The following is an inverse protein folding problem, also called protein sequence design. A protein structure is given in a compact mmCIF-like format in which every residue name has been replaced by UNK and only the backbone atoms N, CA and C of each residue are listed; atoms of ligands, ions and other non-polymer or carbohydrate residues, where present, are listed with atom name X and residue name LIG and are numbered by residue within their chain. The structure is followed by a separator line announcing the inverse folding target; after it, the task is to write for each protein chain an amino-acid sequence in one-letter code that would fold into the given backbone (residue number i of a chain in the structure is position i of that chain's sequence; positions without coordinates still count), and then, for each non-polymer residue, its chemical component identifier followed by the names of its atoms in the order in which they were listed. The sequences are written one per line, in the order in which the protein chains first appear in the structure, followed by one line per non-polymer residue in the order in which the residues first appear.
data_IF_071958959305
#
_entry.id   IF_071958959305
#
_cell.length_a   1.000
_cell.length_b   1.000
_cell.length_c   1.000
_cell.angle_alpha   90.00
_cell.angle_beta   90.00
_cell.angle_gamma   90.00
#
_symmetry.space_group_name_H-M   'P 1'
#
loop_
_entity.id
_entity.type
_entity.pdbx_description
1 polymer ?
#
# COMPACT_ATOMS: atom_id res chain seq x y z
N UNK A 1 13.13 13.66 -18.18
CA UNK A 1 12.96 13.28 -16.68
C UNK A 1 13.23 12.04 -16.43
N UNK A 2 14.14 11.57 -15.69
CA UNK A 2 14.67 10.88 -14.93
C UNK A 2 14.29 10.06 -14.08
N UNK A 3 13.72 8.94 -13.94
CA UNK A 3 13.07 8.38 -13.29
C UNK A 3 13.94 7.67 -12.03
N UNK A 4 13.84 8.10 -10.91
CA UNK A 4 14.63 7.65 -10.38
C UNK A 4 14.17 5.90 -9.72
N UNK A 5 15.08 5.24 -10.35
CA UNK A 5 15.08 3.66 -10.04
C UNK A 5 15.55 3.55 -8.59
N UNK A 6 15.01 2.72 -7.58
CA UNK A 6 15.82 2.65 -6.27
C UNK A 6 15.71 0.91 -6.74
N UNK A 7 16.45 0.57 -6.26
CA UNK A 7 17.14 -0.50 -6.44
C UNK A 7 17.44 -1.52 -4.62
N UNK A 8 16.59 -2.32 -4.49
CA UNK A 8 16.72 -2.63 -3.46
C UNK A 8 17.37 -4.39 -3.64
N UNK A 9 18.98 -4.51 -2.98
CA UNK A 9 19.85 -5.77 -3.55
C UNK A 9 19.74 -6.32 -2.26
N UNK A 10 20.17 -7.52 -2.15
CA UNK A 10 21.01 -8.20 -1.10
C UNK A 10 22.00 -8.84 -1.57
N UNK A 11 23.07 -8.46 -0.07
CA UNK A 11 24.36 -8.86 -0.05
C UNK A 11 25.30 -9.19 -0.84
N UNK A 12 26.26 -10.09 -0.65
CA UNK A 12 27.51 -10.60 -1.67
C UNK A 12 26.73 -10.82 -2.17
N UNK A 13 25.84 -11.56 -2.83
CA UNK A 13 25.67 -12.12 -4.29
C UNK A 13 24.21 -11.38 -4.48
N UNK A 14 23.96 -10.85 -5.61
CA UNK A 14 22.72 -10.31 -5.89
C UNK A 14 21.83 -11.59 -6.27
N UNK A 15 21.26 -11.61 -5.37
CA UNK A 15 19.38 -12.75 -4.88
C UNK A 15 18.59 -12.16 -5.22
N UNK A 16 18.45 -10.77 -5.76
CA UNK A 16 17.42 -10.29 -6.29
C UNK A 16 17.10 -9.01 -6.39
N UNK A 17 16.46 -8.14 -7.44
CA UNK A 17 16.36 -6.66 -7.31
C UNK A 17 14.53 -6.49 -7.12
N UNK A 18 14.14 -5.39 -6.90
CA UNK A 18 13.02 -4.69 -7.10
C UNK A 18 13.29 -3.71 -7.45
N UNK A 19 12.63 -2.88 -8.79
CA UNK A 19 12.91 -1.60 -8.77
C UNK A 19 11.51 -1.03 -9.09
N UNK A 20 11.57 0.75 -9.20
CA UNK A 20 10.20 1.06 -9.74
C UNK A 20 10.49 2.72 -9.34
N UNK A 21 9.05 3.71 -9.29
CA UNK A 21 9.43 5.16 -9.29
C UNK A 21 7.85 5.77 -8.37
N UNK A 22 8.04 6.78 -7.73
CA UNK A 22 6.79 7.49 -7.40
C UNK A 22 5.82 7.64 -8.40
N UNK A 23 4.16 7.59 -8.18
CA UNK A 23 3.79 7.91 -8.77
C UNK A 23 3.24 9.03 -8.83
N UNK A 24 3.15 10.12 -10.29
CA UNK A 24 2.81 11.42 -10.56
C UNK A 24 1.50 11.65 -9.86
N UNK A 25 1.29 12.76 -9.15
CA UNK A 25 0.06 13.11 -8.35
C UNK A 25 -1.29 13.23 -9.76
N UNK A 26 -0.66 13.53 -10.92
CA UNK A 26 -1.66 13.52 -11.85
C UNK A 26 -2.49 12.59 -12.26
N UNK A 27 -2.21 11.55 -11.66
CA UNK A 27 -3.01 10.32 -12.00
C UNK A 27 -2.54 9.62 -13.24
N UNK A 28 -1.42 9.97 -13.99
CA UNK A 28 -1.13 9.48 -15.45
C UNK A 28 -0.79 8.31 -15.34
N UNK A 29 -0.17 7.26 -14.16
CA UNK A 29 -0.11 5.86 -14.13
C UNK A 29 -1.73 5.42 -14.26
N UNK A 30 -2.85 5.97 -14.21
CA UNK A 30 -4.06 5.38 -14.24
C UNK A 30 -5.00 5.45 -15.37
N UNK A 31 -4.51 6.38 -16.25
CA UNK A 31 -4.61 6.50 -17.55
C UNK A 31 -5.37 5.26 -18.60
N UNK A 32 -6.15 5.23 -19.09
CA UNK A 32 -7.09 4.30 -19.88
C UNK A 32 -7.90 3.41 -18.54
N UNK A 33 -7.64 3.78 -17.21
CA UNK A 33 -8.30 2.56 -16.57
C UNK A 33 -10.04 2.63 -16.64
N UNK A 34 -10.33 1.41 -16.72
CA UNK A 34 -12.12 1.16 -17.45
C UNK A 34 -12.75 1.47 -16.03
N UNK A 35 -13.90 2.23 -15.96
CA UNK A 35 -14.35 2.25 -14.85
C UNK A 35 -14.17 3.40 -14.08
N UNK A 36 -14.41 3.36 -12.55
CA UNK A 36 -14.21 4.78 -11.34
C UNK A 36 -12.79 4.10 -10.86
N UNK A 37 -11.89 4.75 -10.50
CA UNK A 37 -10.72 4.33 -10.05
C UNK A 37 -11.49 3.80 -8.44
N UNK A 38 -10.74 3.37 -7.70
CA UNK A 38 -10.92 3.48 -6.03
C UNK A 38 -10.66 4.93 -5.67
N UNK A 39 -11.99 5.16 -4.93
CA UNK A 39 -11.70 6.72 -4.27
C UNK A 39 -10.27 6.70 -3.57
N UNK A 40 -10.01 5.75 -2.56
CA UNK A 40 -9.03 5.77 -1.83
C UNK A 40 -7.66 5.20 -2.25
N UNK A 41 -7.72 5.16 -3.84
CA UNK A 41 -5.97 4.80 -4.89
C UNK A 41 -6.30 6.11 -5.44
N UNK A 42 -7.34 7.35 -5.64
CA UNK A 42 -7.05 8.42 -6.62
C UNK A 42 -6.45 9.42 -5.56
N UNK A 43 -7.39 9.37 -4.12
CA UNK A 43 -7.22 10.23 -2.97
C UNK A 43 -5.44 9.81 -2.59
N UNK A 44 -4.74 8.98 -2.60
CA UNK A 44 -3.46 8.67 -2.37
C UNK A 44 -2.21 8.93 -3.48
N UNK A 45 -2.61 8.78 -4.82
CA UNK A 45 -2.14 9.18 -5.81
C UNK A 45 -2.00 10.64 -5.64
N UNK A 46 -3.63 11.19 -5.64
CA UNK A 46 -3.39 12.74 -5.63
C UNK A 46 -2.63 13.33 -4.43
N UNK A 47 -1.97 12.67 -3.21
CA UNK A 47 -1.27 13.38 -2.31
C UNK A 47 0.11 12.53 -1.99
N UNK A 48 0.75 12.06 -3.14
CA UNK A 48 2.28 11.35 -3.63
C UNK A 48 1.86 10.52 -2.62
N UNK A 49 1.53 9.31 -2.23
CA UNK A 49 1.74 8.42 -1.15
C UNK A 49 1.49 7.12 -2.10
N UNK A 50 1.52 7.15 -3.54
CA UNK A 50 1.92 5.49 -4.31
C UNK A 50 2.94 5.74 -4.69
N UNK A 51 3.48 4.42 -5.13
CA UNK A 51 4.84 3.95 -5.40
C UNK A 51 4.56 2.84 -6.43
N UNK A 52 4.78 2.97 -7.88
CA UNK A 52 4.74 1.98 -8.78
C UNK A 52 5.66 0.96 -8.97
N UNK A 53 6.24 -0.17 -8.83
CA UNK A 53 6.69 -1.42 -8.52
C UNK A 53 6.64 -2.02 -10.30
N UNK A 54 8.08 -1.54 -11.12
CA UNK A 54 7.82 -1.94 -12.27
C UNK A 54 8.87 -3.32 -12.83
N UNK A 55 9.78 -3.60 -11.66
CA UNK A 55 10.68 -5.25 -12.39
C UNK A 55 10.80 -5.56 -11.30
N UNK A 56 10.55 -6.98 -11.15
CA UNK A 56 11.18 -7.77 -10.13
C UNK A 56 11.72 -8.67 -10.26
N UNK A 57 13.36 -8.92 -10.15
CA UNK A 57 14.05 -9.98 -10.93
C UNK A 57 14.43 -10.36 -9.43
N UNK A 58 14.19 -12.14 -9.30
CA UNK A 58 14.77 -12.92 -8.25
C UNK A 58 15.39 -14.30 -8.62
N UNK A 59 16.48 -14.76 -8.29
CA UNK A 59 17.50 -15.41 -8.54
C UNK A 59 16.59 -16.75 -8.25
N UNK A 60 16.70 -17.99 -9.69
CA UNK A 60 15.87 -18.56 -9.40
C UNK A 60 15.82 -19.76 -8.30
N UNK A 61 16.81 -19.91 -7.76
CA UNK A 61 17.11 -20.19 -6.78
C UNK A 61 16.47 -19.85 -5.14
N UNK A 62 16.18 -18.49 -5.47
CA UNK A 62 15.98 -17.65 -4.08
C UNK A 62 14.42 -17.61 -4.40
N UNK A 63 13.35 -17.63 -5.44
CA UNK A 63 12.52 -17.66 -5.96
C UNK A 63 11.25 -18.35 -5.10
N UNK A 64 11.33 -19.78 -4.44
CA UNK A 64 10.82 -20.03 -3.53
C UNK A 64 10.66 -19.71 -1.85
N UNK A 65 11.82 -18.62 -1.84
CA UNK A 65 11.59 -17.64 -0.40
C UNK A 65 11.08 -16.84 0.19
N UNK A 66 10.44 -16.04 -0.87
CA UNK A 66 9.79 -15.48 -0.40
C UNK A 66 10.51 -13.90 -0.58
N UNK A 67 11.55 -14.50 -0.74
CA UNK A 67 12.60 -12.58 -1.08
C UNK A 67 11.79 -11.60 -1.68
N UNK A 68 11.30 -12.06 -3.14
CA UNK A 68 10.40 -11.15 -4.18
C UNK A 68 9.82 -10.45 -3.36
N UNK A 69 8.40 -10.99 -2.27
CA UNK A 69 7.83 -9.87 -1.33
C UNK A 69 8.15 -9.30 -0.53
N UNK A 70 9.49 -9.91 0.07
CA UNK A 70 10.15 -9.04 0.95
C UNK A 70 10.82 -7.82 0.61
N UNK A 71 10.96 -7.96 -0.80
CA UNK A 71 11.99 -6.71 -1.25
C UNK A 71 11.17 -5.70 -1.83
N UNK A 72 9.70 -6.23 -1.99
CA UNK A 72 8.78 -5.00 -2.74
C UNK A 72 8.35 -4.90 -1.37
N UNK A 73 8.33 -5.23 -0.05
CA UNK A 73 8.12 -4.53 1.15
C UNK A 73 9.34 -3.38 1.30
N UNK A 74 9.77 -4.15 1.08
CA UNK A 74 11.44 -2.91 1.79
C UNK A 74 11.25 -1.70 0.88
N UNK A 75 11.10 -1.89 -0.29
CA UNK A 75 11.34 -0.98 -1.41
C UNK A 75 10.23 0.31 -1.23
N UNK A 76 8.65 -0.17 -1.12
CA UNK A 76 7.56 0.33 -0.60
C UNK A 76 8.03 0.93 0.82
N UNK A 77 8.77 0.68 1.78
CA UNK A 77 8.66 0.68 3.33
C UNK A 77 9.61 2.27 3.15
N UNK A 78 10.73 2.00 2.18
CA UNK A 78 11.85 2.92 2.34
C UNK A 78 11.22 4.45 1.71
N UNK A 79 10.57 4.44 0.89
CA UNK A 79 9.95 5.40 0.18
C UNK A 79 8.35 6.03 0.86
N UNK A 80 8.26 5.71 1.79
CA UNK A 80 7.10 5.80 3.00
C UNK A 80 5.59 6.09 1.84
N UNK A 81 5.62 4.58 0.95
CA UNK A 81 4.28 4.58 0.08
C UNK A 81 3.29 3.91 0.94
N UNK A 82 2.09 4.53 0.71
CA UNK A 82 1.04 4.23 1.46
C UNK A 82 0.30 3.16 0.51
N UNK A 83 0.58 3.21 -0.82
CA UNK A 83 -0.32 2.23 -1.99
C UNK A 83 0.92 1.81 -2.83
N UNK A 84 1.24 0.16 -2.78
CA UNK A 84 1.37 0.20 -4.37
C UNK A 84 1.28 -0.32 -5.40
N UNK A 85 1.44 -0.02 -6.48
CA UNK A 85 1.20 -0.19 -7.65
C UNK A 85 1.83 -1.04 -8.68
N UNK A 86 1.09 -1.96 -9.43
CA UNK A 86 1.49 -2.23 -10.74
C UNK A 86 0.73 -2.65 -11.73
N UNK A 87 1.63 -3.19 -13.07
CA UNK A 87 0.60 -3.13 -14.37
C UNK A 87 1.04 -4.21 -14.91
N UNK A 88 0.13 -5.34 -14.79
CA UNK A 88 0.89 -6.68 -15.24
C UNK A 88 -0.19 -6.85 -16.90
N UNK A 89 0.45 -7.61 -17.80
CA UNK A 89 -0.34 -7.93 -18.90
C UNK A 89 -1.18 -8.89 -18.64
N UNK A 90 -2.56 -8.43 -18.94
CA UNK A 90 -3.44 -9.54 -19.01
C UNK A 90 -2.99 -11.05 -19.61
N UNK A 91 -2.46 -10.84 -20.76
CA UNK A 91 -1.91 -12.29 -20.92
C UNK A 91 -0.87 -13.01 -20.18
N UNK A 92 -0.30 -11.89 -19.19
CA UNK A 92 1.03 -12.99 -18.73
C UNK A 92 0.43 -13.22 -17.48
N UNK A 93 0.12 -14.67 -17.29
CA UNK A 93 -0.53 -15.31 -16.54
C UNK A 93 0.08 -15.85 -15.59
N UNK A 94 1.05 -15.94 -15.71
CA UNK A 94 2.20 -16.34 -14.27
C UNK A 94 2.52 -14.91 -13.79
N UNK A 95 2.60 -14.22 -14.09
CA UNK A 95 3.38 -12.75 -14.09
C UNK A 95 2.12 -12.36 -12.70
N UNK A 96 0.77 -12.30 -13.08
CA UNK A 96 0.00 -11.94 -12.61
C UNK A 96 -0.39 -13.12 -11.57
N UNK A 97 -0.46 -14.31 -11.25
CA UNK A 97 -0.53 -15.28 -10.42
C UNK A 97 0.64 -14.67 -9.49
N UNK A 98 1.67 -14.40 -9.90
CA UNK A 98 2.76 -14.50 -8.76
C UNK A 98 2.30 -12.90 -7.88
N UNK A 99 2.01 -11.76 -8.48
CA UNK A 99 1.76 -11.07 -7.54
C UNK A 99 0.33 -10.75 -6.63
N UNK A 100 -0.92 -11.62 -7.42
CA UNK A 100 -1.94 -12.30 -6.46
C UNK A 100 -1.18 -12.87 -5.09
N UNK A 101 -0.22 -13.66 -5.34
CA UNK A 101 0.21 -14.63 -4.11
C UNK A 101 1.47 -14.00 -3.10
N UNK A 102 1.55 -12.77 -3.72
CA UNK A 102 2.21 -12.01 -2.74
C UNK A 102 1.33 -11.19 -2.05
N UNK A 103 -0.04 -11.21 -2.56
CA UNK A 103 -1.11 -10.26 -1.69
C UNK A 103 -1.58 -9.28 -2.52
N UNK A 104 -0.96 -8.89 -3.68
CA UNK A 104 -1.64 -7.64 -4.94
C UNK A 104 -3.19 -7.99 -4.88
N UNK A 105 -3.68 -6.91 -5.00
CA UNK A 105 -5.14 -7.34 -5.30
C UNK A 105 -5.67 -6.22 -7.14
N UNK A 106 -5.98 -7.02 -7.56
CA UNK A 106 -6.83 -6.46 -8.78
C UNK A 106 -7.68 -5.85 -8.81
N UNK A 107 -7.25 -4.28 -9.45
CA UNK A 107 -8.97 -3.27 -9.10
C UNK A 107 -9.08 -2.94 -10.50
N UNK A 108 -9.23 -3.57 -11.55
CA UNK A 108 -9.38 -3.61 -12.39
C UNK A 108 -8.60 -3.90 -14.00
N UNK A 109 -8.82 -3.06 -15.09
CA UNK A 109 -8.60 -2.93 -16.18
C UNK A 109 -7.87 -1.72 -16.68
N UNK A 110 -7.06 -1.70 -17.63
CA UNK A 110 -6.47 -0.45 -17.79
C UNK A 110 -5.84 -0.96 -19.47
N UNK A 111 -7.13 0.01 -20.68
CA UNK A 111 -6.39 0.07 -21.44
C UNK A 111 -5.76 1.27 -22.52
N UNK A 112 -5.13 0.94 -23.23
CA UNK A 112 -4.43 2.62 -23.79
C UNK A 112 -4.35 2.54 -25.34
N UNK A 113 -5.19 2.52 -25.88
CA UNK A 113 -5.13 2.53 -27.27
C UNK A 113 -3.70 3.56 -28.19
N UNK A 114 -2.85 3.16 -29.04
CA UNK A 114 -3.24 2.22 -29.79
C UNK A 114 -2.44 0.44 -29.25
N UNK A 115 -1.95 0.73 -28.62
CA UNK A 115 -1.40 -0.61 -27.89
C UNK A 115 -2.96 -1.28 -27.80
N UNK A 116 -2.77 -2.95 -27.92
CA UNK A 116 -3.95 -3.88 -28.18
C UNK A 116 -4.17 -4.27 -26.45
N UNK A 117 -2.95 -4.14 -26.00
CA UNK A 117 -2.53 -4.77 -24.53
C UNK A 117 -3.52 -4.32 -23.83
N UNK A 118 -3.97 -5.56 -22.75
CA UNK A 118 -4.66 -5.52 -21.82
C UNK A 118 -4.22 -5.11 -20.27
N UNK A 119 -4.52 -4.35 -19.93
CA UNK A 119 -3.32 -4.29 -18.59
C UNK A 119 -4.35 -4.43 -17.19
N UNK A 120 -3.84 -5.29 -16.10
CA UNK A 120 -4.56 -5.57 -14.82
C UNK A 120 -3.74 -4.44 -14.04
N UNK A 121 -4.56 -3.57 -13.73
CA UNK A 121 -4.14 -3.00 -12.44
C UNK A 121 -3.83 -3.38 -11.03
N UNK A 122 -2.75 -3.62 -10.58
CA UNK A 122 -2.90 -4.42 -9.21
C UNK A 122 -2.30 -3.36 -8.23
N UNK A 123 -2.81 -3.78 -7.03
CA UNK A 123 -2.26 -2.52 -5.79
C UNK A 123 -2.23 -3.40 -5.05
N UNK A 124 -1.32 -3.14 -3.69
CA UNK A 124 -0.81 -3.60 -2.31
C UNK A 124 -1.32 -2.55 -1.46
N UNK A 125 -2.04 -2.13 -0.31
CA UNK A 125 -2.36 -1.26 0.41
C UNK A 125 -1.04 -1.82 1.93
N UNK A 126 -0.52 -0.66 1.86
CA UNK A 126 0.59 -1.09 2.98
C UNK A 126 -0.58 -0.69 4.24
N UNK A 127 -0.49 -1.03 5.37
CA UNK A 127 -1.27 -1.11 6.39
C UNK A 127 -0.66 0.10 6.92
N UNK A 128 -1.41 0.91 8.20
CA UNK A 128 -1.16 2.52 8.95
C UNK A 128 -1.32 2.00 10.38
N UNK A 129 -0.31 1.14 10.78
CA UNK A 129 -0.40 0.99 12.12
C UNK A 129 -0.33 2.33 12.95
N UNK A 130 0.42 3.11 12.51
CA UNK A 130 0.41 3.89 13.28
C UNK A 130 -0.73 5.04 14.09
N UNK A 131 -1.62 4.92 12.82
CA UNK A 131 -3.21 5.48 13.02
C UNK A 131 -4.11 5.19 13.90
N UNK A 132 -3.75 3.70 14.27
CA UNK A 132 -4.80 2.88 15.28
C UNK A 132 -4.33 2.58 16.56
N UNK A 133 -3.03 3.41 16.88
CA UNK A 133 -2.79 3.20 17.98
C UNK A 133 -2.65 4.43 18.39
N UNK A 134 -3.03 6.02 18.14
CA UNK A 134 -3.64 7.19 18.43
C UNK A 134 -4.99 7.10 18.98
N UNK A 135 -5.56 6.38 18.28
CA UNK A 135 -7.18 6.29 18.64
C UNK A 135 -7.12 5.71 19.71
N UNK A 136 -6.58 4.63 19.52
CA UNK A 136 -6.87 3.72 21.43
C UNK A 136 -6.46 4.85 22.55
N UNK A 137 -5.17 5.77 22.13
CA UNK A 137 -5.09 6.16 23.31
C UNK A 137 -6.04 7.34 23.52
N UNK A 138 -6.73 7.90 22.80
CA UNK A 138 -7.98 8.94 23.18
C UNK A 138 -8.78 8.25 24.27
N UNK A 139 -9.07 7.75 24.00
CA UNK A 139 -9.97 7.14 24.59
C UNK A 139 -9.90 7.00 26.08
N UNK A 140 -8.92 6.91 26.96
CA UNK A 140 -9.19 6.37 28.23
C UNK A 140 -9.04 7.48 29.29
N UNK A 141 -9.23 8.82 28.78
CA UNK A 141 -9.67 9.47 29.82
C UNK A 141 -10.91 9.76 30.07
N UNK A 142 -11.18 9.01 30.33
CA UNK A 142 -12.84 9.41 31.00
C UNK A 142 -12.86 9.50 31.52
N UNK A 143 -12.40 9.30 32.66
CA UNK A 143 -12.32 9.47 33.92
C UNK A 143 -13.81 9.88 34.67
N UNK A 144 -13.96 9.33 35.14
CA UNK A 144 -14.91 9.26 35.57
C UNK A 144 -15.15 10.13 37.02
N UNK A 145 -15.22 10.78 37.35
CA UNK A 145 -15.84 11.27 37.70
C UNK A 145 -16.01 11.21 39.27
N UNK A 146 -15.85 11.00 40.07
CA UNK A 146 -16.48 10.78 41.05
C UNK A 146 -18.00 11.59 41.60
N UNK A 147 -19.00 10.92 41.78
CA UNK A 147 -19.66 11.01 42.36
C UNK A 147 -19.80 11.55 43.05
N UNK A 148 -19.49 12.08 43.77
CA UNK A 148 -20.06 12.59 44.93
C UNK A 148 -20.59 12.93 45.67
N UNK A 149 -20.87 11.97 46.38
CA UNK A 149 -21.97 11.60 46.32
C UNK A 149 -22.81 12.44 47.56
N UNK A 150 -23.16 13.11 47.84
CA UNK A 150 -23.58 13.63 48.65
C UNK A 150 -24.31 13.86 49.73
N UNK A 151 -24.75 13.35 50.20
CA UNK A 151 -24.62 13.22 51.19
C UNK A 151 -25.57 14.07 51.74
N UNK A 152 -26.02 13.94 52.15
CA UNK A 152 -26.26 14.83 52.65
C UNK A 152 -26.97 14.55 53.68
N UNK A 153 -27.30 14.89 53.97
CA UNK A 153 -28.10 15.12 54.95
C UNK A 153 -28.06 15.38 55.78
N UNK A 154 -29.06 15.24 56.44
CA UNK A 154 -29.05 15.43 57.04
C UNK A 154 -29.81 15.80 58.21
N UNK A 155 -29.80 15.63 58.34
CA UNK A 155 -30.45 15.89 59.07
C UNK A 155 -30.93 16.83 59.65
N UNK A 156 -31.09 16.34 59.88
CA UNK A 156 -32.11 17.26 60.11
C UNK A 156 -32.76 17.14 61.09
N UNK A 157 -33.42 17.16 62.10
CA UNK A 157 -34.21 17.32 62.28
C UNK A 157 -35.15 17.67 62.93
N UNK A 158 -34.98 17.63 63.30
CA UNK A 158 -35.72 18.11 64.24
C UNK A 158 -36.41 18.52 64.16
#
# INVERSE_FOLDING_TARGET
MVAEATVAAQASALAGCVFGFPVTRDGAWWQGFRGALPQNVEQLTASGHVFAITGIVVHRHEQDRGLAGRLQERLLSEHQASLGATLVDEADGPAYAAFLSWGWQDIGAIHRPPDPAVLRALILPLGEPAEADRDGLAHNTETERPREADRLDPGARR
#
